data_IF_084998880092
#
_entry.id   IF_084998880092
#
_cell.length_a   1.000
_cell.length_b   1.000
_cell.length_c   1.000
_cell.angle_alpha   90.00
_cell.angle_beta   90.00
_cell.angle_gamma   90.00
#
_symmetry.space_group_name_H-M   'P 1'
#
loop_
_entity.id
_entity.type
_entity.pdbx_description
1 polymer ?
#
# COMPACT_ATOMS: atom_id res chain seq x y z
N UNK A 1 -56.28 1.37 -36.80
CA UNK A 1 -55.30 2.11 -36.99
C UNK A 1 -54.25 1.87 -35.41
N UNK A 2 -53.80 1.00 -35.19
CA UNK A 2 -53.06 0.82 -33.76
C UNK A 2 -51.69 1.31 -33.80
N UNK A 3 -51.31 1.97 -33.19
CA UNK A 3 -50.19 2.27 -32.81
C UNK A 3 -49.56 2.09 -31.58
N UNK A 4 -48.73 0.82 -31.98
CA UNK A 4 -47.58 0.32 -30.85
C UNK A 4 -46.71 1.39 -30.31
N UNK A 5 -46.60 1.56 -28.88
CA UNK A 5 -45.79 2.48 -28.53
C UNK A 5 -44.87 1.37 -28.07
N UNK A 6 -43.83 1.15 -28.57
CA UNK A 6 -42.50 0.18 -27.91
C UNK A 6 -41.45 0.93 -27.34
N UNK A 7 -41.83 0.91 -25.64
CA UNK A 7 -41.20 1.22 -24.26
C UNK A 7 -39.77 0.01 -24.55
N UNK A 8 -38.43 0.67 -25.06
CA UNK A 8 -37.34 0.46 -24.86
C UNK A 8 -37.20 0.36 -22.94
N UNK A 9 -36.90 -0.26 -22.51
CA UNK A 9 -36.55 -0.25 -21.37
C UNK A 9 -34.99 -0.54 -21.19
N UNK A 10 -34.50 0.26 -21.01
CA UNK A 10 -32.71 0.96 -20.66
C UNK A 10 -32.65 -0.45 -19.40
N UNK A 11 -32.24 -1.06 -19.39
CA UNK A 11 -31.85 -2.22 -18.13
C UNK A 11 -30.60 -1.49 -17.78
N UNK A 12 -30.44 -0.44 -16.83
CA UNK A 12 -29.40 0.20 -16.58
C UNK A 12 -28.83 -1.27 -15.79
N UNK A 13 -27.64 -2.15 -16.27
CA UNK A 13 -26.57 -3.13 -15.77
C UNK A 13 -25.67 -1.99 -14.64
N UNK A 14 -26.48 -2.12 -13.01
CA UNK A 14 -25.20 -1.59 -12.61
C UNK A 14 -24.47 -2.49 -12.37
N UNK A 15 -22.62 -2.48 -12.41
CA UNK A 15 -21.94 -3.03 -12.72
C UNK A 15 -21.30 -2.72 -10.71
N UNK A 16 -21.32 -4.48 -10.43
CA UNK A 16 -20.68 -4.13 -8.98
C UNK A 16 -19.73 -3.62 -8.42
N UNK A 17 -19.78 -2.44 -7.54
CA UNK A 17 -18.28 -1.81 -7.23
C UNK A 17 -17.76 -2.69 -6.42
N UNK A 18 -16.73 -2.77 -6.46
CA UNK A 18 -15.44 -3.28 -5.90
C UNK A 18 -15.29 -3.04 -4.77
N UNK A 19 -16.46 -3.12 -4.06
CA UNK A 19 -15.71 -3.39 -2.39
C UNK A 19 -15.84 -4.55 -1.84
N UNK A 20 -14.88 -5.44 -1.30
CA UNK A 20 -14.94 -6.70 -0.91
C UNK A 20 -13.73 -7.44 -0.29
N UNK A 21 -13.32 -8.62 0.06
CA UNK A 21 -12.39 -8.71 0.65
C UNK A 21 -11.52 -9.55 -0.39
N UNK A 22 -10.54 -9.43 -0.71
CA UNK A 22 -9.73 -9.89 -1.47
C UNK A 22 -8.42 -11.23 -1.07
N UNK A 23 -8.77 -12.22 -1.99
CA UNK A 23 -8.16 -13.21 -1.94
C UNK A 23 -6.77 -12.85 -1.93
N UNK A 24 -5.98 -14.20 -1.53
CA UNK A 24 -4.00 -14.04 -1.45
C UNK A 24 -3.46 -13.01 -3.01
N UNK A 25 -4.12 -14.25 -3.70
CA UNK A 25 -3.68 -14.12 -5.46
C UNK A 25 -4.00 -12.58 -5.79
N UNK A 26 -5.68 -12.01 -5.38
CA UNK A 26 -5.82 -10.89 -5.69
C UNK A 26 -5.30 -9.34 -5.41
N UNK A 27 -4.77 -9.71 -4.24
CA UNK A 27 -3.88 -8.81 -2.95
C UNK A 27 -2.71 -8.73 -3.74
N UNK A 28 -2.24 -10.00 -3.55
CA UNK A 28 -0.76 -9.63 -4.63
C UNK A 28 -0.39 -9.11 -5.86
N UNK A 29 -1.60 -9.33 -6.59
CA UNK A 29 -1.80 -8.71 -8.03
C UNK A 29 -1.82 -6.87 -8.43
N UNK A 30 -2.62 -6.54 -6.67
CA UNK A 30 -2.99 -5.52 -6.42
C UNK A 30 -2.16 -4.72 -5.62
N UNK A 31 -1.73 -5.05 -4.81
CA UNK A 31 0.12 -4.45 -4.06
C UNK A 31 1.44 -4.74 -4.64
N UNK A 32 1.27 -5.83 -4.60
CA UNK A 32 3.03 -5.78 -5.15
C UNK A 32 3.52 -4.89 -6.22
N UNK A 33 4.63 -4.47 -6.22
CA UNK A 33 5.70 -3.38 -6.80
C UNK A 33 4.59 -2.50 -6.76
N UNK A 34 4.21 -1.90 -6.53
CA UNK A 34 3.28 -0.77 -6.34
C UNK A 34 3.26 0.33 -5.03
N UNK A 35 3.61 1.65 -5.09
CA UNK A 35 3.37 2.39 -3.74
C UNK A 35 2.68 2.64 -3.09
N UNK A 36 2.44 2.80 -1.52
CA UNK A 36 1.22 2.81 -1.28
C UNK A 36 1.58 3.83 -0.36
N UNK A 37 0.54 5.43 -0.13
CA UNK A 37 0.58 5.90 1.03
C UNK A 37 -0.76 5.24 2.27
N UNK A 38 0.14 5.22 3.57
CA UNK A 38 -0.97 4.32 4.66
C UNK A 38 -1.40 5.69 5.85
N UNK A 39 -2.30 5.19 6.55
CA UNK A 39 -2.71 6.00 7.83
C UNK A 39 -3.59 4.71 8.24
N UNK A 40 -2.91 4.71 9.77
CA UNK A 40 -3.38 3.11 10.70
C UNK A 40 -4.28 4.28 11.36
N UNK A 41 -5.06 3.40 12.22
CA UNK A 41 -6.47 4.15 13.32
C UNK A 41 -5.96 4.97 14.42
N UNK A 42 -5.07 4.44 15.01
CA UNK A 42 -3.66 4.59 16.15
C UNK A 42 -3.11 6.01 15.60
N UNK A 43 -2.94 6.79 14.21
CA UNK A 43 -2.95 8.31 13.90
C UNK A 43 -1.01 7.30 12.78
N UNK A 44 -0.54 6.45 12.90
CA UNK A 44 0.82 6.02 12.11
C UNK A 44 0.19 6.06 10.66
N UNK A 45 1.44 6.90 10.33
CA UNK A 45 1.16 7.20 8.99
C UNK A 45 2.90 7.09 7.99
N UNK A 46 2.62 7.08 6.43
CA UNK A 46 3.91 6.82 5.67
C UNK A 46 3.40 6.60 4.49
N UNK A 47 4.53 5.79 3.94
CA UNK A 47 4.62 5.60 2.14
C UNK A 47 5.57 3.98 2.32
N UNK A 48 4.88 3.15 1.73
CA UNK A 48 5.57 1.90 1.22
C UNK A 48 5.45 1.26 -0.23
N UNK A 49 6.56 0.43 -0.32
CA UNK A 49 6.18 -0.61 -1.44
C UNK A 49 6.57 -2.25 -1.06
N UNK A 50 5.92 -2.83 -1.54
CA UNK A 50 5.73 -4.42 -1.18
C UNK A 50 6.45 -4.81 -2.28
N UNK A 51 7.36 -5.57 -2.05
CA UNK A 51 8.17 -6.47 -3.23
C UNK A 51 7.75 -7.68 -3.80
N UNK A 52 8.53 -8.21 -4.96
CA UNK A 52 7.86 -9.67 -5.09
C UNK A 52 8.20 -10.82 -3.93
N UNK A 53 9.31 -10.74 -3.36
CA UNK A 53 10.02 -11.37 -2.63
C UNK A 53 8.92 -11.62 -1.03
N UNK A 54 8.19 -10.35 -0.88
CA UNK A 54 8.29 -10.23 0.34
C UNK A 54 8.85 -9.29 1.39
N UNK A 55 9.56 -8.68 0.49
CA UNK A 55 10.32 -7.45 1.35
C UNK A 55 9.17 -6.53 1.14
N UNK A 56 9.40 -5.54 2.30
CA UNK A 56 8.76 -3.92 2.36
C UNK A 56 10.07 -2.99 2.34
N UNK A 57 9.80 -1.99 1.64
CA UNK A 57 10.38 -0.65 1.75
C UNK A 57 9.74 0.62 1.96
N UNK A 58 9.86 1.52 2.77
CA UNK A 58 9.58 2.60 2.89
C UNK A 58 9.49 3.63 4.23
N UNK A 59 8.44 4.42 5.08
CA UNK A 59 8.23 5.49 5.65
C UNK A 59 7.73 4.76 6.65
N UNK A 60 7.78 5.51 7.97
CA UNK A 60 6.68 5.53 8.93
C UNK A 60 6.97 6.12 9.96
N UNK A 61 5.98 7.33 10.14
CA UNK A 61 5.89 8.52 11.28
C UNK A 61 4.60 7.64 12.11
N UNK A 62 5.33 7.62 13.41
CA UNK A 62 4.41 6.77 14.32
C UNK A 62 3.61 7.78 14.94
N UNK A 63 2.05 7.27 15.22
CA UNK A 63 0.96 8.06 15.30
C UNK A 63 1.12 9.67 15.39
N UNK A 64 1.40 9.67 14.12
CA UNK A 64 1.03 11.18 12.94
C UNK A 64 2.14 11.98 13.70
N UNK A 65 3.34 11.80 14.76
CA UNK A 65 3.97 12.58 15.51
C UNK A 65 5.98 12.13 15.26
N UNK A 66 6.36 13.54 15.62
CA UNK A 66 7.64 13.43 15.76
C UNK A 66 8.41 12.72 14.38
N UNK A 67 9.38 12.65 14.15
CA UNK A 67 10.47 12.44 12.73
C UNK A 67 9.59 11.06 11.99
N UNK A 68 9.67 11.36 10.74
CA UNK A 68 9.52 10.20 9.66
C UNK A 68 10.82 9.43 9.62
N UNK A 69 11.10 7.87 9.64
CA UNK A 69 12.04 7.69 9.76
C UNK A 69 11.65 6.21 8.12
N UNK A 70 12.63 5.84 7.95
CA UNK A 70 12.74 4.77 6.99
C UNK A 70 13.02 3.69 7.28
N UNK A 71 12.28 2.53 6.61
CA UNK A 71 11.71 1.30 7.29
C UNK A 71 11.94 0.26 6.12
N UNK A 72 12.60 -0.83 6.29
CA UNK A 72 12.94 -1.52 5.43
C UNK A 72 13.23 -3.13 5.59
N UNK A 73 11.96 -4.12 5.85
CA UNK A 73 12.13 -5.24 6.27
C UNK A 73 12.43 -6.69 5.06
N UNK A 74 12.92 -7.58 5.37
CA UNK A 74 13.95 -8.29 4.93
C UNK A 74 12.91 -9.17 3.68
N UNK A 75 13.07 -9.85 2.71
CA UNK A 75 12.61 -10.78 2.02
C UNK A 75 11.91 -12.10 3.39
N UNK A 76 10.97 -12.44 2.66
CA UNK A 76 10.00 -13.40 2.97
C UNK A 76 9.28 -12.87 4.69
N UNK A 77 9.48 -11.35 4.77
CA UNK A 77 8.69 -10.84 5.88
C UNK A 77 7.09 -11.20 5.56
N UNK A 78 6.60 -10.62 4.15
CA UNK A 78 5.34 -10.91 4.21
C UNK A 78 5.29 -12.44 3.35
N UNK A 79 4.17 -13.28 3.80
CA UNK A 79 4.03 -14.47 3.51
C UNK A 79 2.67 -14.77 2.83
N UNK A 80 1.85 -15.92 2.26
CA UNK A 80 1.03 -16.77 2.16
C UNK A 80 0.84 -18.09 3.38
N UNK A 81 0.18 -17.55 3.78
CA UNK A 81 0.00 -18.92 4.92
C UNK A 81 -1.79 -19.21 5.33
N UNK A 82 -2.04 -20.40 4.80
CA UNK A 82 -3.43 -21.12 5.07
C UNK A 82 -4.53 -20.29 3.99
N UNK A 83 -4.22 -19.49 3.04
CA UNK A 83 -4.90 -18.74 2.35
C UNK A 83 -4.95 -17.17 2.93
N UNK A 84 -4.34 -16.39 3.80
CA UNK A 84 -3.95 -15.58 4.53
C UNK A 84 -2.34 -14.93 4.41
N UNK A 85 -2.68 -13.40 3.98
CA UNK A 85 -1.37 -12.58 4.04
C UNK A 85 -0.72 -12.54 5.48
N UNK A 86 0.45 -12.76 5.91
CA UNK A 86 0.72 -12.98 7.08
C UNK A 86 2.01 -12.46 6.71
N UNK A 87 2.34 -11.77 8.33
CA UNK A 87 3.92 -11.26 8.67
C UNK A 87 4.90 -11.92 9.58
N UNK A 88 6.15 -12.53 9.08
CA UNK A 88 6.74 -12.43 9.88
C UNK A 88 7.69 -11.62 10.55
N UNK A 89 7.60 -11.46 11.46
CA UNK A 89 8.24 -10.36 12.23
C UNK A 89 9.45 -10.58 13.12
N UNK A 90 10.68 -10.18 13.03
CA UNK A 90 11.91 -10.78 14.25
C UNK A 90 11.18 -10.17 15.43
N UNK A 91 11.71 -10.63 16.68
CA UNK A 91 11.30 -10.53 17.91
C UNK A 91 9.75 -9.99 17.89
N UNK A 92 8.65 -10.87 17.33
CA UNK A 92 7.53 -11.02 17.91
C UNK A 92 7.46 -12.49 17.95
N UNK A 93 6.44 -13.11 18.95
CA UNK A 93 6.31 -14.66 19.56
C UNK A 93 5.26 -14.87 18.23
N UNK A 94 4.73 -14.32 17.87
CA UNK A 94 3.35 -14.88 16.70
C UNK A 94 3.28 -13.50 15.48
N UNK A 95 2.94 -14.49 14.29
CA UNK A 95 2.54 -14.22 13.28
C UNK A 95 1.42 -13.60 12.88
N UNK A 96 1.22 -11.70 13.02
CA UNK A 96 -0.22 -11.53 12.47
C UNK A 96 -0.35 -11.77 11.52
N UNK A 97 -1.59 -12.25 10.83
CA UNK A 97 -2.46 -12.48 9.40
C UNK A 97 -3.13 -11.09 9.01
N UNK A 98 -3.71 -11.04 7.59
CA UNK A 98 -4.18 -9.40 7.85
C UNK A 98 -5.30 -9.71 6.38
N UNK A 99 -6.17 -9.59 6.98
CA UNK A 99 -7.46 -9.45 5.71
C UNK A 99 -7.40 -8.05 5.20
N UNK A 100 -7.47 -8.18 3.83
CA UNK A 100 -7.07 -7.25 2.76
C UNK A 100 -8.85 -7.02 1.95
N UNK A 101 -9.00 -5.84 2.22
CA UNK A 101 -10.30 -5.14 1.47
C UNK A 101 -10.28 -4.10 0.70
N UNK A 102 -10.86 -4.19 -0.48
CA UNK A 102 -10.59 -3.20 -1.71
C UNK A 102 -11.66 -2.39 -1.18
N UNK A 103 -11.28 -0.97 -1.20
CA UNK A 103 -12.27 -0.22 -0.92
C UNK A 103 -12.23 0.93 -2.23
N UNK A 104 -11.48 0.56 -3.09
CA UNK A 104 -11.45 1.36 -4.30
C UNK A 104 -10.79 0.93 -5.76
N UNK A 105 -10.41 1.79 -6.97
CA UNK A 105 -9.53 0.97 -7.47
C UNK A 105 -8.39 1.55 -7.60
N UNK A 106 -7.88 2.17 -6.75
CA UNK A 106 -6.54 2.64 -6.17
C UNK A 106 -6.81 2.47 -4.57
N UNK A 107 -7.39 2.06 -4.27
CA UNK A 107 -7.39 2.11 -2.24
C UNK A 107 -7.46 0.37 -1.79
N UNK A 108 -6.88 0.21 -0.26
CA UNK A 108 -7.79 -1.02 -0.14
C UNK A 108 -7.09 -0.85 1.98
N UNK A 109 -7.86 -1.44 2.39
CA UNK A 109 -7.64 -1.80 4.12
C UNK A 109 -7.39 -2.65 4.22
N UNK A 110 -6.05 -2.66 4.96
CA UNK A 110 -5.83 -4.16 5.89
C UNK A 110 -5.79 -3.86 7.29
N UNK A 111 -6.73 -4.81 7.68
CA UNK A 111 -6.95 -5.31 9.36
C UNK A 111 -6.46 -6.25 9.87
N UNK A 112 -5.71 -6.59 10.81
CA UNK A 112 -5.64 -7.40 11.79
C UNK A 112 -6.40 -8.73 11.47
N UNK A 113 -6.45 -9.69 11.11
CA UNK A 113 -7.34 -11.32 11.40
C UNK A 113 -7.77 -11.22 13.00
N UNK A 114 -9.21 -11.08 13.20
CA UNK A 114 -9.59 -11.32 14.16
C UNK A 114 -9.73 -9.86 15.14
N UNK A 115 -9.48 -9.12 14.51
CA UNK A 115 -9.22 -7.55 15.42
C UNK A 115 -9.50 -6.39 14.28
N UNK A 116 -10.88 -6.41 13.70
CA UNK A 116 -11.27 -5.47 12.59
C UNK A 116 -10.85 -3.94 12.78
N UNK A 117 -10.51 -3.37 14.25
CA UNK A 117 -10.89 -2.31 14.81
C UNK A 117 -9.13 -1.51 14.41
N UNK A 118 -8.25 -2.49 14.51
CA UNK A 118 -6.87 -2.61 14.14
C UNK A 118 -6.59 -2.80 12.67
N UNK A 119 -6.68 -0.99 11.91
CA UNK A 119 -6.31 -1.06 10.52
C UNK A 119 -5.82 0.10 10.01
N UNK A 120 -5.42 -0.45 8.63
CA UNK A 120 -4.60 0.57 7.99
C UNK A 120 -5.36 0.62 7.00
N UNK A 121 -5.46 2.10 6.01
CA UNK A 121 -6.23 2.70 5.30
C UNK A 121 -5.13 2.67 4.15
N UNK A 122 -4.99 2.38 2.77
CA UNK A 122 -4.29 2.31 1.94
C UNK A 122 -4.66 2.89 0.67
N UNK A 123 -3.74 3.61 0.10
CA UNK A 123 -4.43 4.46 -1.24
C UNK A 123 -2.83 4.48 -1.93
N UNK A 124 -3.04 4.01 -3.27
CA UNK A 124 -1.82 4.26 -4.43
C UNK A 124 -1.43 5.49 -4.44
N UNK A 125 -0.30 5.65 -4.20
CA UNK A 125 0.80 6.48 -4.54
C UNK A 125 1.26 6.59 -5.94
N UNK A 126 0.39 7.53 -7.07
CA UNK A 126 0.54 7.87 -8.56
C UNK A 126 2.27 8.64 -8.16
N UNK A 127 3.34 8.69 -7.91
CA UNK A 127 4.43 9.21 -8.26
C UNK A 127 4.74 9.51 -9.21
N UNK A 128 5.00 10.71 -9.69
CA UNK A 128 5.43 11.10 -10.95
C UNK A 128 6.33 11.14 -10.54
N UNK A 129 7.29 10.04 -11.24
CA UNK A 129 8.74 9.91 -11.65
C UNK A 129 8.70 11.25 -12.49
N UNK A 130 9.36 12.77 -11.17
CA UNK A 130 10.38 13.18 -11.90
C UNK A 130 11.68 12.73 -11.95
N UNK A 131 11.81 12.31 -13.28
CA UNK A 131 13.24 12.11 -14.26
C UNK A 131 13.89 13.49 -13.78
N UNK A 132 14.47 13.63 -12.92
CA UNK A 132 14.90 14.84 -13.15
C UNK A 132 16.56 14.55 -13.69
N UNK A 133 16.58 14.94 -14.67
CA UNK A 133 17.51 14.43 -16.12
C UNK A 133 18.36 15.90 -15.53
N UNK A 134 18.35 16.13 -14.77
CA UNK A 134 19.96 16.97 -14.42
C UNK A 134 21.25 15.94 -14.08
N UNK A 135 22.14 16.30 -14.89
CA UNK A 135 23.51 15.70 -14.75
C UNK A 135 23.98 15.67 -13.16
N UNK A 136 24.42 14.85 -12.57
CA UNK A 136 24.91 14.71 -11.11
C UNK A 136 25.63 15.79 -11.50
N UNK A 137 25.73 16.99 -11.10
CA UNK A 137 26.97 17.57 -10.40
C UNK A 137 27.68 17.03 -9.10
N UNK A 138 28.75 16.62 -9.71
CA UNK A 138 29.56 16.18 -8.04
C UNK A 138 29.63 17.46 -7.67
N UNK A 139 29.59 17.92 -6.61
CA UNK A 139 30.00 18.69 -5.55
C UNK A 139 31.92 18.85 -5.83
N UNK A 140 32.31 19.54 -5.90
CA UNK A 140 33.70 19.27 -5.86
C UNK A 140 33.85 19.90 -3.61
N UNK A 141 34.58 18.41 -3.19
CA UNK A 141 34.85 18.77 -1.72
C UNK A 141 35.74 19.97 -1.64
N UNK A 142 35.14 20.86 -1.42
CA UNK A 142 36.04 22.31 -0.60
C UNK A 142 37.17 21.60 0.96
N UNK A 143 38.43 21.21 0.21
CA UNK A 143 39.22 21.61 0.92
C UNK A 143 39.77 22.28 1.95
N UNK A 144 39.45 22.14 3.04
CA UNK A 144 39.80 23.07 4.36
C UNK A 144 41.86 22.90 3.82
N UNK A 145 41.72 24.50 3.38
CA UNK A 145 43.56 25.11 3.76
C UNK A 145 43.66 25.65 4.94
N UNK A 146 44.42 24.64 5.45
CA UNK A 146 44.67 25.18 6.57
C UNK A 146 46.15 25.77 6.55
N UNK A 147 46.73 27.57 6.40
CA UNK A 147 47.54 27.87 6.80
C UNK A 147 47.25 29.30 7.62
N UNK A 148 48.62 28.98 8.88
CA UNK A 148 49.03 30.06 9.46
C UNK A 148 48.37 30.36 10.78
#
# INVERSE_FOLDING_TARGET
MLRACVVLASLLVALPAFAGEMTTAQARRFVVGKTFVYHCFEGTRGEGRVYANGSVAGTIQFQGRGRTHYAALPAGTLRVVGGSVCASLRGLPFQPCFNLERTGAGSFRGSISGLGFAYCSFRRHYGHAHVSNGPLALRPSLTADASE
#
